data_IF_813156761360
#
_entry.id   IF_813156761360
#
_cell.length_a   1.000
_cell.length_b   1.000
_cell.length_c   1.000
_cell.angle_alpha   90.00
_cell.angle_beta   90.00
_cell.angle_gamma   90.00
#
_symmetry.space_group_name_H-M   'P 1'
#
loop_
_entity.id
_entity.type
_entity.pdbx_description
1 polymer ?
#
# COMPACT_ATOMS: atom_id res chain seq x y z
N UNK A 1 -11.97 9.13 0.94
CA UNK A 1 -12.14 8.68 2.54
C UNK A 1 -10.51 7.42 1.92
N UNK A 2 -9.94 7.37 2.43
CA UNK A 2 -8.45 6.54 2.62
C UNK A 2 -8.55 5.71 3.41
N UNK A 3 -7.66 4.22 2.92
CA UNK A 3 -7.47 2.72 3.91
C UNK A 3 -6.59 3.25 4.64
N UNK A 4 -6.73 2.39 6.00
CA UNK A 4 -5.52 1.97 6.87
C UNK A 4 -4.02 2.17 6.13
N UNK A 5 -3.19 2.73 6.85
CA UNK A 5 -1.59 2.47 6.77
C UNK A 5 -0.92 1.43 6.09
N UNK A 6 -0.84 1.15 5.12
CA UNK A 6 -0.40 -0.32 4.57
C UNK A 6 1.09 -0.18 4.64
N UNK A 7 2.27 -1.47 5.04
CA UNK A 7 3.75 -1.60 4.92
C UNK A 7 3.56 -2.13 3.75
N UNK A 8 4.59 -2.01 2.67
CA UNK A 8 4.95 -3.16 1.75
C UNK A 8 4.56 -4.03 1.29
N UNK A 9 4.92 -4.87 3.18
CA UNK A 9 4.74 -6.16 3.74
C UNK A 9 3.57 -6.59 3.19
N UNK A 10 2.88 -5.65 3.48
CA UNK A 10 1.12 -6.09 3.44
C UNK A 10 0.49 -6.01 2.37
N UNK A 11 1.20 -5.34 1.62
CA UNK A 11 0.67 -5.04 -0.33
C UNK A 11 1.34 -6.48 -0.69
N UNK A 12 2.68 -7.22 -0.25
CA UNK A 12 3.14 -8.38 -0.89
C UNK A 12 2.37 -9.34 -0.66
N UNK A 13 1.79 -9.33 0.83
CA UNK A 13 0.86 -10.73 1.14
C UNK A 13 -0.78 -10.50 -0.01
N UNK A 14 -0.97 -9.69 -0.64
CA UNK A 14 -1.97 -9.66 -1.53
C UNK A 14 -1.50 -10.43 -3.16
N UNK A 15 -0.55 -10.52 -3.31
CA UNK A 15 0.62 -11.04 -4.66
C UNK A 15 0.73 -12.46 -4.18
N UNK A 16 1.12 -12.46 -3.19
CA UNK A 16 1.82 -13.84 -3.32
C UNK A 16 1.02 -15.05 -3.32
N UNK A 17 1.63 -16.38 -4.32
CA UNK A 17 1.29 -17.31 -4.47
C UNK A 17 1.40 -18.13 -2.89
N UNK A 18 -0.10 -18.78 -2.92
CA UNK A 18 0.24 -19.61 -1.43
C UNK A 18 1.45 -20.38 -1.88
N UNK A 19 0.90 -21.04 -3.09
CA UNK A 19 2.06 -22.55 -3.50
C UNK A 19 3.20 -22.04 -3.54
N UNK A 20 3.97 -20.95 -3.87
CA UNK A 20 5.67 -20.79 -3.82
C UNK A 20 6.18 -20.33 -2.44
N UNK A 21 5.64 -19.52 -1.38
CA UNK A 21 5.64 -19.02 -0.57
C UNK A 21 6.94 -18.08 -0.90
N UNK A 22 7.41 -17.19 -1.99
CA UNK A 22 8.04 -16.33 -2.19
C UNK A 22 7.73 -15.81 -3.05
N UNK A 23 7.90 -14.12 -2.64
CA UNK A 23 7.24 -12.71 -2.91
C UNK A 23 8.54 -12.25 -3.54
N UNK A 24 7.51 -12.41 -4.96
CA UNK A 24 8.66 -11.71 -5.69
C UNK A 24 8.58 -10.47 -5.47
N UNK A 25 9.72 -9.52 -5.68
CA UNK A 25 9.87 -8.48 -5.04
C UNK A 25 10.22 -7.14 -5.75
N UNK A 26 9.78 -8.04 -7.52
CA UNK A 26 9.52 -7.22 -8.08
C UNK A 26 8.37 -6.77 -9.02
N UNK A 27 7.40 -8.06 -8.78
CA UNK A 27 6.43 -7.64 -8.85
C UNK A 27 5.22 -6.83 -8.30
N UNK A 28 5.90 -6.53 -6.67
CA UNK A 28 5.13 -5.63 -5.77
C UNK A 28 5.37 -4.71 -6.43
N UNK A 29 6.56 -4.29 -6.54
CA UNK A 29 7.22 -2.80 -7.07
C UNK A 29 6.22 -2.83 -8.31
N UNK A 30 6.45 -3.48 -9.18
CA UNK A 30 5.42 -3.11 -10.90
C UNK A 30 3.74 -2.98 -9.95
N UNK A 31 3.49 -3.13 -9.42
CA UNK A 31 2.30 -3.21 -8.63
C UNK A 31 1.89 -2.14 -7.98
N UNK A 32 2.98 -2.09 -6.77
CA UNK A 32 2.55 -0.52 -6.31
C UNK A 32 2.60 0.89 -7.42
N UNK A 33 3.81 0.60 -8.68
CA UNK A 33 3.83 1.38 -9.08
C UNK A 33 2.70 1.78 -10.73
N UNK A 34 1.48 0.68 -10.79
CA UNK A 34 0.54 0.69 -11.54
C UNK A 34 -0.56 1.07 -10.68
N UNK A 35 -0.62 0.88 -9.52
CA UNK A 35 -1.73 1.62 -8.65
C UNK A 35 -1.46 2.94 -8.51
N UNK A 36 -0.42 3.06 -8.13
CA UNK A 36 -0.07 4.90 -8.08
C UNK A 36 -0.87 5.66 -9.24
N UNK A 37 -0.15 5.29 -10.50
CA UNK A 37 -0.31 5.70 -11.87
C UNK A 37 -2.01 5.72 -12.09
N UNK A 38 -2.80 4.40 -11.82
CA UNK A 38 -4.10 4.96 -11.73
C UNK A 38 -4.45 5.38 -10.78
N UNK A 39 -4.14 6.30 -10.28
CA UNK A 39 -4.51 7.00 -8.49
C UNK A 39 -5.27 6.09 -7.45
N UNK A 40 -5.26 4.93 -7.20
CA UNK A 40 -5.47 3.95 -6.45
C UNK A 40 -5.29 4.23 -5.19
N UNK A 41 -3.51 4.06 -5.19
CA UNK A 41 -2.79 4.38 -4.36
C UNK A 41 -1.71 5.34 -4.20
N UNK A 42 -2.08 6.11 -2.57
CA UNK A 42 -0.43 6.93 -2.34
C UNK A 42 0.68 6.15 -1.25
N UNK A 43 1.48 6.99 -1.57
CA UNK A 43 2.90 6.60 -0.91
C UNK A 43 2.82 8.07 -0.22
N UNK A 44 3.14 7.79 1.41
CA UNK A 44 3.33 8.61 2.32
C UNK A 44 3.99 8.31 3.18
N UNK A 45 4.79 9.22 4.11
CA UNK A 45 5.85 9.23 4.92
C UNK A 45 4.99 9.31 6.17
N UNK A 46 4.94 8.88 7.27
CA UNK A 46 4.45 8.64 8.58
C UNK A 46 5.32 8.69 9.90
N UNK A 47 5.61 9.21 11.14
CA UNK A 47 6.04 8.94 12.31
C UNK A 47 5.30 8.13 12.76
N UNK A 48 6.67 6.78 12.88
CA UNK A 48 6.52 5.60 14.06
C UNK A 48 5.96 5.96 15.29
N UNK A 49 6.77 7.08 15.63
CA UNK A 49 6.58 7.28 16.89
C UNK A 49 6.59 8.73 16.87
N UNK A 50 5.83 10.09 17.10
CA UNK A 50 6.16 11.63 16.98
C UNK A 50 6.77 11.95 18.16
N UNK A 51 6.28 10.73 19.41
CA UNK A 51 6.33 11.55 20.77
C UNK A 51 7.73 10.80 20.93
N UNK A 52 8.63 9.74 20.67
CA UNK A 52 10.00 9.47 21.00
C UNK A 52 10.86 9.57 20.19
N UNK A 53 10.43 9.70 18.24
CA UNK A 53 11.38 9.93 17.37
C UNK A 53 10.71 10.76 16.27
N UNK A 54 11.62 11.67 15.31
CA UNK A 54 11.37 11.59 14.41
C UNK A 54 11.38 10.67 13.44
N UNK A 55 11.36 9.85 13.37
CA UNK A 55 11.94 8.30 12.49
C UNK A 55 10.11 8.11 11.96
N UNK A 56 10.11 8.55 10.79
CA UNK A 56 9.50 8.54 9.59
C UNK A 56 9.83 7.33 8.89
N UNK A 57 8.63 6.32 8.12
CA UNK A 57 8.03 5.25 7.89
C UNK A 57 7.68 5.55 6.75
N UNK A 58 7.66 4.68 5.01
CA UNK A 58 6.70 4.84 4.42
C UNK A 58 5.50 3.49 4.35
N UNK A 59 4.01 4.00 4.22
CA UNK A 59 3.03 3.66 4.23
C UNK A 59 2.47 3.75 2.75
N UNK A 60 1.45 3.01 2.80
CA UNK A 60 0.60 2.55 1.11
C UNK A 60 -0.80 2.95 1.71
N UNK A 61 -1.58 3.87 1.05
CA UNK A 61 -2.79 3.54 1.34
C UNK A 61 -3.78 3.74 -0.01
N UNK A 62 -5.01 3.37 0.42
CA UNK A 62 -5.66 3.10 -1.09
C UNK A 62 -6.57 4.18 -1.14
N UNK A 63 -6.75 5.16 -2.12
CA UNK A 63 -7.78 6.33 -2.43
C UNK A 63 -9.61 5.79 -2.83
N UNK A 64 -10.55 5.66 -1.92
CA UNK A 64 -11.44 5.07 -2.51
C UNK A 64 -12.21 6.17 -3.73
N UNK A 65 -11.77 5.64 -4.69
CA UNK A 65 -11.91 6.19 -5.97
C UNK A 65 -13.93 5.56 -5.79
N UNK A 66 -14.65 6.55 -6.13
CA UNK A 66 -15.98 6.50 -6.45
C UNK A 66 -16.38 5.40 -6.19
N UNK A 67 -16.84 4.34 -5.34
CA UNK A 67 -17.92 3.39 -5.54
C UNK A 67 -19.27 4.10 -6.19
N UNK A 68 -19.73 3.23 -7.30
CA UNK A 68 -20.92 3.80 -7.85
C UNK A 68 -21.57 3.29 -7.36
N UNK A 69 -22.47 4.34 -6.18
CA UNK A 69 -23.39 3.90 -5.73
C UNK A 69 -24.37 4.07 -6.90
N UNK A 70 -25.10 2.76 -6.75
CA UNK A 70 -26.59 2.75 -7.29
C UNK A 70 -27.24 2.84 -6.51
N UNK A 71 -28.39 4.03 -6.78
CA UNK A 71 -29.37 4.39 -6.28
C UNK A 71 -30.76 4.08 -6.14
#
# INVERSE_FOLDING_TARGET
MFSEPLARSALAEHLNNPASGVVDQQAVRDYIRAQKADGRLIERRVYVDPARSRKRRTVYQYVAVNLELDL
#
